data_IF_035470660735
#
_entry.id   IF_035470660735
#
_cell.length_a   1.000
_cell.length_b   1.000
_cell.length_c   1.000
_cell.angle_alpha   90.00
_cell.angle_beta   90.00
_cell.angle_gamma   90.00
#
_symmetry.space_group_name_H-M   'P 1'
#
loop_
_entity.id
_entity.type
_entity.pdbx_description
1 polymer ?
#
# COMPACT_ATOMS: atom_id res chain seq x y z
N UNK A 1 -10.79 0.42 18.45
CA UNK A 1 -11.32 -0.56 18.65
C UNK A 1 -12.29 -0.95 17.05
N UNK A 2 -11.90 -1.76 16.85
CA UNK A 2 -11.97 -3.22 16.90
C UNK A 2 -12.61 -4.13 16.13
N UNK A 3 -12.42 -4.37 14.79
CA UNK A 3 -14.08 -4.65 14.02
C UNK A 3 -13.51 -6.18 13.66
N UNK A 4 -12.56 -6.97 14.37
CA UNK A 4 -12.45 -8.24 14.65
C UNK A 4 -11.80 -8.99 16.21
N UNK A 5 -12.64 -9.56 16.13
CA UNK A 5 -12.65 -10.49 17.73
C UNK A 5 -11.11 -10.99 17.90
N UNK A 6 -10.93 -11.03 19.11
CA UNK A 6 -9.21 -11.48 19.26
C UNK A 6 -9.10 -12.28 18.94
N UNK A 7 -9.58 -13.89 19.50
CA UNK A 7 -9.62 -15.04 18.65
C UNK A 7 -9.46 -15.22 17.17
N UNK A 8 -9.66 -14.09 16.31
CA UNK A 8 -10.00 -14.51 14.82
C UNK A 8 -8.71 -13.46 14.70
N UNK A 9 -8.42 -12.67 15.54
CA UNK A 9 -7.01 -11.38 15.27
C UNK A 9 -5.71 -12.81 15.53
N UNK A 10 -5.96 -13.58 16.21
CA UNK A 10 -4.73 -14.58 17.25
C UNK A 10 -4.25 -15.25 15.96
N UNK A 11 -5.67 -15.76 15.78
CA UNK A 11 -5.41 -17.24 14.44
C UNK A 11 -4.82 -16.54 12.89
N UNK A 12 -5.08 -15.00 13.16
CA UNK A 12 -4.43 -14.47 11.65
C UNK A 12 -3.11 -13.96 11.87
N UNK A 13 -2.68 -13.51 13.40
CA UNK A 13 -1.71 -13.60 13.91
C UNK A 13 -0.54 -14.53 13.18
N UNK A 14 -1.29 -15.96 13.97
CA UNK A 14 -0.08 -17.08 13.91
C UNK A 14 0.28 -17.63 12.70
N UNK A 15 -0.84 -17.49 11.80
CA UNK A 15 -1.07 -17.82 9.91
C UNK A 15 0.09 -16.83 9.74
N UNK A 16 0.01 -15.18 9.80
CA UNK A 16 1.27 -14.56 9.20
C UNK A 16 2.53 -14.80 9.78
N UNK A 17 2.89 -15.13 11.03
CA UNK A 17 3.86 -15.25 11.42
C UNK A 17 4.86 -16.74 10.92
N UNK A 18 3.55 -17.36 10.71
CA UNK A 18 4.20 -18.87 10.72
C UNK A 18 4.41 -18.88 8.79
N UNK A 19 3.63 -18.06 8.13
CA UNK A 19 3.82 -17.72 6.49
C UNK A 19 5.35 -16.99 7.07
N UNK A 20 5.50 -15.55 7.14
CA UNK A 20 6.87 -15.43 7.20
C UNK A 20 8.31 -16.17 7.34
N UNK A 21 7.66 -17.31 8.16
CA UNK A 21 8.77 -17.58 8.75
C UNK A 21 9.12 -19.15 8.10
N UNK A 22 7.99 -19.84 6.94
CA UNK A 22 8.35 -20.73 6.56
C UNK A 22 8.36 -20.32 5.23
N UNK A 23 8.12 -19.34 4.79
CA UNK A 23 7.88 -19.17 2.91
C UNK A 23 8.67 -18.40 2.69
N UNK A 24 9.29 -18.14 1.69
CA UNK A 24 10.45 -16.89 0.66
C UNK A 24 9.02 -16.12 0.02
N UNK A 25 9.10 -14.54 1.35
CA UNK A 25 7.73 -13.72 0.79
C UNK A 25 8.40 -12.42 0.27
N UNK A 26 10.16 -13.30 0.53
CA UNK A 26 11.23 -11.41 0.42
C UNK A 26 10.52 -10.44 -0.86
N UNK A 27 10.98 -9.37 -0.94
CA UNK A 27 10.56 -8.63 -2.35
C UNK A 27 11.68 -7.55 -2.03
N UNK A 28 12.32 -7.54 -3.70
CA UNK A 28 13.35 -6.62 -3.92
C UNK A 28 13.18 -4.97 -4.10
N UNK A 29 12.02 -4.53 -4.19
CA UNK A 29 11.29 -3.21 -4.08
C UNK A 29 9.64 -2.98 -3.79
N UNK A 30 9.50 -2.26 -3.04
CA UNK A 30 8.16 -1.66 -2.74
C UNK A 30 7.93 -0.68 -3.55
N UNK A 31 7.05 -0.53 -4.87
CA UNK A 31 6.38 0.57 -5.57
C UNK A 31 5.25 1.56 -4.77
N UNK A 32 5.13 2.16 -3.90
CA UNK A 32 4.12 3.25 -3.54
C UNK A 32 3.50 4.08 -3.98
N UNK A 33 2.76 4.31 -4.53
CA UNK A 33 1.70 5.01 -5.48
C UNK A 33 0.95 6.03 -4.94
N UNK A 34 1.87 7.03 -4.01
CA UNK A 34 1.17 8.11 -2.75
C UNK A 34 0.04 8.59 -3.87
N UNK A 35 -0.98 8.76 -3.17
CA UNK A 35 -2.22 9.38 -3.38
C UNK A 35 -2.86 10.01 -2.49
N UNK A 36 -3.74 11.10 -2.44
CA UNK A 36 -4.03 11.74 -1.52
C UNK A 36 -5.77 11.27 -1.13
N UNK A 37 -5.67 11.37 -0.02
CA UNK A 37 -7.66 10.51 0.87
C UNK A 37 -8.57 11.13 -0.45
N UNK A 38 -8.54 12.59 -0.41
CA UNK A 38 -9.26 12.97 -0.94
C UNK A 38 -9.58 12.68 -2.84
N UNK A 39 -8.30 12.77 -3.27
CA UNK A 39 -8.45 11.62 -4.58
C UNK A 39 -8.27 10.41 -5.07
N UNK A 40 -7.98 9.80 -3.48
CA UNK A 40 -8.94 8.50 -3.84
C UNK A 40 -10.32 8.31 -3.44
N UNK A 41 -10.81 8.97 -2.55
CA UNK A 41 -12.28 8.77 -2.78
C UNK A 41 -13.22 9.66 -4.04
N UNK A 42 -12.58 10.57 -4.67
CA UNK A 42 -13.37 11.14 -5.82
C UNK A 42 -13.31 9.66 -7.07
N UNK A 43 -11.85 9.27 -7.05
CA UNK A 43 -11.90 8.03 -7.39
C UNK A 43 -12.52 6.65 -7.48
N UNK A 44 -12.96 6.45 -6.26
CA UNK A 44 -14.03 5.48 -5.57
C UNK A 44 -15.15 5.47 -6.05
N UNK A 45 -15.49 6.81 -5.78
CA UNK A 45 -17.17 6.80 -6.39
C UNK A 45 -17.28 7.11 -7.76
N UNK A 46 -16.02 7.28 -8.58
CA UNK A 46 -15.81 7.33 -10.24
C UNK A 46 -16.00 6.11 -10.78
N UNK A 47 -15.16 4.50 -9.92
CA UNK A 47 -15.74 3.19 -10.10
C UNK A 47 -17.00 3.09 -9.43
N UNK A 48 -17.54 3.47 -8.98
CA UNK A 48 -19.01 3.17 -8.96
C UNK A 48 -19.55 1.55 -8.48
N UNK A 49 -18.09 1.17 -7.59
CA UNK A 49 -18.57 -0.07 -7.18
C UNK A 49 -19.81 -0.73 -6.02
N UNK A 50 -20.43 -1.35 -5.88
CA UNK A 50 -21.87 -1.15 -4.78
C UNK A 50 -20.82 -1.69 -3.75
N UNK A 51 -20.51 -2.32 -3.76
CA UNK A 51 -19.54 -2.60 -2.36
C UNK A 51 -18.47 -1.36 -1.49
N UNK A 52 -18.46 -0.44 -2.31
CA UNK A 52 -17.48 0.50 -2.12
C UNK A 52 -18.15 1.53 -1.42
N UNK A 53 -19.19 1.91 -2.14
CA UNK A 53 -20.31 3.08 -1.82
C UNK A 53 -20.49 3.70 -0.24
N UNK A 54 -20.15 2.63 0.73
CA UNK A 54 -20.41 3.16 1.77
C UNK A 54 -19.02 3.40 2.43
N UNK A 55 -17.92 3.70 1.81
CA UNK A 55 -16.43 3.77 2.66
C UNK A 55 -16.32 5.13 2.90
N UNK A 56 -16.75 5.94 4.09
CA UNK A 56 -16.47 7.36 4.23
C UNK A 56 -14.73 7.32 3.91
N UNK A 57 -14.91 9.26 3.93
CA UNK A 57 -13.32 9.51 3.82
C UNK A 57 -12.52 9.42 4.74
N UNK A 58 -12.91 9.51 6.19
CA UNK A 58 -12.09 9.30 7.25
C UNK A 58 -11.49 7.83 7.46
N UNK A 59 -12.28 6.53 6.84
CA UNK A 59 -11.33 5.78 6.72
C UNK A 59 -10.20 5.55 5.66
N UNK A 60 -10.50 6.15 4.36
CA UNK A 60 -9.23 6.36 3.24
C UNK A 60 -8.48 7.50 3.71
N UNK A 61 -8.38 8.32 5.25
CA UNK A 61 -7.47 8.98 5.54
C UNK A 61 -6.40 8.33 6.71
N UNK A 62 -7.78 7.25 7.31
CA UNK A 62 -6.87 6.34 8.39
C UNK A 62 -5.97 5.36 7.88
N UNK A 63 -6.21 5.24 6.41
CA UNK A 63 -5.67 4.49 5.68
C UNK A 63 -4.28 4.98 5.05
N UNK A 64 -4.33 5.60 4.53
CA UNK A 64 -3.41 6.51 4.64
C UNK A 64 -2.43 6.70 5.54
N UNK A 65 -2.99 7.25 6.81
CA UNK A 65 -1.73 7.56 7.68
C UNK A 65 -0.61 6.36 8.39
N UNK A 66 -1.42 4.73 8.05
CA UNK A 66 -1.05 4.10 8.33
C UNK A 66 -0.02 3.18 7.54
N UNK A 67 -0.54 3.91 6.05
CA UNK A 67 0.67 4.20 5.07
C UNK A 67 1.78 4.49 4.82
N UNK A 68 1.57 5.91 5.54
CA UNK A 68 2.85 7.22 5.55
C UNK A 68 3.69 6.52 7.04
N UNK A 69 2.84 6.66 8.11
CA UNK A 69 3.65 5.86 9.00
C UNK A 69 4.69 4.06 8.83
N UNK A 70 3.82 3.02 8.25
CA UNK A 70 4.84 2.45 7.54
C UNK A 70 5.80 2.33 6.81
N UNK A 71 5.77 3.40 5.56
CA UNK A 71 6.70 3.33 4.31
C UNK A 71 7.45 4.34 4.46
N UNK A 72 6.76 5.87 4.83
CA UNK A 72 7.69 6.95 4.60
C UNK A 72 8.52 7.54 6.29
N UNK A 73 7.65 6.94 7.03
CA UNK A 73 8.23 7.70 8.41
C UNK A 73 8.95 6.27 9.15
N UNK A 74 8.75 5.25 8.86
CA UNK A 74 9.22 3.59 9.16
C UNK A 74 8.97 3.54 10.80
N UNK A 75 7.68 4.17 11.22
CA UNK A 75 7.67 4.29 12.85
C UNK A 75 6.93 3.00 13.19
N UNK A 76 5.97 2.25 12.54
CA UNK A 76 5.26 0.73 12.59
C UNK A 76 5.69 -0.43 12.45
N UNK A 77 6.36 -0.69 11.37
CA UNK A 77 7.00 -1.78 11.52
C UNK A 77 8.28 -1.98 10.01
N UNK A 78 9.43 -2.93 10.16
CA UNK A 78 10.43 -2.48 9.58
C UNK A 78 10.41 -2.72 7.86
N UNK A 79 10.99 -2.03 7.17
CA UNK A 79 10.65 -2.41 5.77
C UNK A 79 11.67 -2.85 5.27
N UNK A 80 12.39 -3.92 4.76
CA UNK A 80 13.17 -4.80 4.63
C UNK A 80 13.84 -4.53 3.20
N UNK A 81 12.93 -3.60 2.29
CA UNK A 81 13.54 -3.22 0.99
C UNK A 81 13.57 -2.19 0.40
N UNK A 82 13.98 -1.44 -0.18
CA UNK A 82 13.81 0.06 -0.93
C UNK A 82 12.85 0.51 -0.89
N UNK A 83 12.33 1.69 -0.98
CA UNK A 83 10.55 2.11 -1.06
C UNK A 83 10.91 3.10 -3.00
N UNK A 84 10.04 2.97 -3.55
CA UNK A 84 10.07 3.88 -4.68
C UNK A 84 8.20 4.52 -4.77
N UNK A 85 8.65 5.61 -4.34
CA UNK A 85 7.34 6.65 -4.07
C UNK A 85 6.86 7.15 -5.10
N UNK A 86 5.67 7.02 -5.90
CA UNK A 86 5.54 7.79 -6.98
C UNK A 86 3.78 8.68 -6.87
N UNK A 87 4.15 9.72 -6.97
CA UNK A 87 2.83 10.94 -6.18
C UNK A 87 1.70 10.42 -7.57
N UNK A 88 0.72 10.19 -6.89
CA UNK A 88 -0.29 9.56 -7.94
C UNK A 88 -2.03 10.36 -7.90
N UNK A 89 -1.96 11.74 -7.50
CA UNK A 89 -2.68 12.64 -7.69
C UNK A 89 -2.87 12.69 -9.18
N UNK A 90 -2.40 12.27 -10.24
CA UNK A 90 -2.49 12.71 -11.29
C UNK A 90 -3.44 12.06 -12.57
N UNK A 91 -3.65 12.15 -13.46
CA UNK A 91 -4.70 11.23 -14.44
C UNK A 91 -3.51 10.42 -14.85
N UNK A 92 -4.62 8.93 -15.98
CA UNK A 92 -3.95 8.25 -16.17
C UNK A 92 -2.50 8.21 -16.92
N UNK A 93 -2.77 9.57 -17.98
CA UNK A 93 -2.13 9.52 -19.58
C UNK A 93 -0.63 10.56 -18.10
N UNK A 94 -0.62 11.40 -17.20
CA UNK A 94 0.96 11.57 -16.28
C UNK A 94 1.40 10.21 -15.83
N UNK A 95 0.71 9.54 -15.23
CA UNK A 95 0.99 8.77 -14.66
C UNK A 95 1.71 7.16 -15.17
N UNK A 96 1.00 7.16 -16.41
CA UNK A 96 1.68 6.75 -18.02
C UNK A 96 3.77 7.18 -17.74
N UNK A 97 3.45 8.47 -17.74
CA UNK A 97 4.82 9.22 -18.13
C UNK A 97 5.54 9.06 -16.74
N UNK A 98 5.13 9.43 -15.88
CA UNK A 98 5.65 9.12 -14.33
C UNK A 98 6.09 7.53 -14.17
N UNK A 99 5.51 6.29 -14.96
CA UNK A 99 6.12 5.17 -14.52
C UNK A 99 7.12 4.80 -15.50
N UNK A 100 7.10 5.32 -16.86
CA UNK A 100 8.05 5.04 -18.41
C UNK A 100 9.22 5.91 -17.36
N UNK A 101 9.77 7.20 -16.61
CA UNK A 101 10.71 7.40 -16.24
C UNK A 101 10.89 6.83 -14.77
N UNK A 102 10.29 5.52 -14.31
CA UNK A 102 10.45 4.95 -13.39
C UNK A 102 11.01 3.91 -13.76
N UNK A 103 10.88 3.53 -15.24
CA UNK A 103 10.50 1.69 -15.42
C UNK A 103 11.90 1.17 -15.79
N UNK A 104 13.12 1.34 -15.86
CA UNK A 104 14.33 0.74 -15.14
C UNK A 104 14.03 0.00 -13.67
N UNK A 105 13.66 0.79 -12.80
CA UNK A 105 14.40 1.08 -11.57
C UNK A 105 13.47 0.16 -10.90
N UNK A 106 12.16 0.07 -11.46
CA UNK A 106 10.71 -0.77 -11.48
C UNK A 106 11.08 -2.12 -12.27
N UNK A 107 11.90 -2.42 -13.15
CA UNK A 107 12.13 -3.71 -13.25
C UNK A 107 13.25 -4.14 -13.52
N UNK A 108 14.12 -3.21 -13.02
CA UNK A 108 15.75 -4.15 -12.48
C UNK A 108 15.94 -3.12 -10.85
N UNK A 109 15.16 -3.75 -10.06
CA UNK A 109 15.74 -3.28 -9.01
C UNK A 109 17.24 -3.78 -8.36
N UNK A 110 17.73 -2.86 -8.08
CA UNK A 110 19.33 -2.91 -7.45
C UNK A 110 19.26 -4.21 -6.75
N UNK A 111 18.93 -4.65 -5.55
CA UNK A 111 19.37 -5.52 -4.89
C UNK A 111 18.41 -6.81 -5.60
N UNK A 112 18.43 -7.62 -6.91
CA UNK A 112 17.79 -8.72 -7.62
C UNK A 112 19.45 -9.16 -7.64
N UNK A 113 19.59 -9.87 -6.46
CA UNK A 113 20.72 -10.75 -6.20
C UNK A 113 20.33 -11.93 -6.05
#
# INVERSE_FOLDING_TARGET
SGKMPEVDYAVLSEWFDWIQNNTDVSVDLIVYLQTSPKVCYERLKTRCREEEKVIPLEYLEAIHELYEEWLIKRALFEVSCPVLVIGADHDMQKMIEKYEENRDQILNPPNRQ
#
